data_IF_148633752224
#
_entry.id   IF_148633752224
#
_cell.length_a   1.000
_cell.length_b   1.000
_cell.length_c   1.000
_cell.angle_alpha   90.00
_cell.angle_beta   90.00
_cell.angle_gamma   90.00
#
_symmetry.space_group_name_H-M   'P 1'
#
loop_
_entity.id
_entity.type
_entity.pdbx_description
1 polymer ?
#
# COMPACT_ATOMS: atom_id res chain seq x y z
N UNK A 1 -25.69 5.85 -21.90
CA UNK A 1 -24.96 5.75 -21.87
C UNK A 1 -24.97 5.71 -21.49
N UNK A 2 -24.79 5.16 -21.45
CA UNK A 2 -24.09 5.55 -20.76
C UNK A 2 -23.55 5.92 -20.73
N UNK A 3 -23.43 5.41 -20.44
CA UNK A 3 -22.37 5.10 -20.06
C UNK A 3 -22.15 5.41 -19.41
N UNK A 4 -22.18 5.28 -19.54
CA UNK A 4 -21.24 5.05 -19.21
C UNK A 4 -20.59 5.07 -18.79
N UNK A 5 -20.71 4.81 -19.16
CA UNK A 5 -19.99 4.80 -19.01
C UNK A 5 -19.49 5.15 -18.50
N UNK A 6 -19.93 4.86 -18.50
CA UNK A 6 -18.56 5.03 -18.52
C UNK A 6 -18.03 4.97 -17.91
N UNK A 7 -18.24 4.43 -18.03
CA UNK A 7 -17.44 4.97 -17.65
C UNK A 7 -16.93 4.87 -17.58
N UNK A 8 -17.09 4.82 -16.96
CA UNK A 8 -16.02 4.93 -17.17
C UNK A 8 -15.56 4.34 -16.62
N UNK A 9 -15.73 4.34 -16.36
CA UNK A 9 -15.02 4.51 -16.62
C UNK A 9 -14.63 4.63 -16.62
N UNK A 10 -14.44 4.86 -16.72
CA UNK A 10 -13.29 4.83 -16.95
C UNK A 10 -12.69 5.50 -16.51
N UNK A 11 -12.64 6.12 -15.93
CA UNK A 11 -11.71 6.63 -15.51
C UNK A 11 -10.33 6.08 -15.86
N UNK A 12 -9.04 6.35 -16.40
CA UNK A 12 -8.17 5.91 -16.59
C UNK A 12 -7.13 5.73 -15.35
N UNK A 13 -6.61 4.75 -14.57
CA UNK A 13 -5.40 4.46 -14.05
C UNK A 13 -4.48 5.49 -14.69
N UNK A 14 -3.67 5.62 -13.94
CA UNK A 14 -2.52 6.12 -13.89
C UNK A 14 -1.56 5.11 -15.02
N UNK A 15 -0.82 5.69 -15.95
CA UNK A 15 -0.20 4.69 -16.99
C UNK A 15 0.76 3.73 -16.03
N UNK A 16 0.55 2.28 -16.39
CA UNK A 16 1.18 1.45 -15.89
C UNK A 16 0.57 0.97 -14.61
N UNK A 17 -0.31 1.72 -13.84
CA UNK A 17 -1.12 1.25 -12.59
C UNK A 17 -2.73 0.93 -13.11
N UNK A 18 -2.87 -0.21 -11.94
CA UNK A 18 -4.19 0.10 -12.15
C UNK A 18 -4.96 -0.96 -11.25
N UNK A 19 -6.14 -0.72 -10.66
CA UNK A 19 -6.45 -1.07 -9.68
C UNK A 19 -6.08 -3.42 -10.01
N UNK A 20 -5.91 -3.76 -10.45
CA UNK A 20 -5.64 -5.05 -10.91
C UNK A 20 -3.90 -5.13 -10.95
N UNK A 21 -3.07 -4.30 -11.18
CA UNK A 21 -1.57 -4.38 -11.10
C UNK A 21 -1.73 -5.54 -10.51
N UNK A 22 -0.77 -5.87 -10.69
CA UNK A 22 -0.18 -7.20 -9.97
C UNK A 22 1.15 -6.67 -9.14
N UNK A 23 1.57 -5.70 -9.69
CA UNK A 23 2.88 -5.16 -9.11
C UNK A 23 2.91 -3.45 -9.02
N UNK A 24 3.58 -3.02 -7.90
CA UNK A 24 3.58 -1.56 -7.71
C UNK A 24 4.34 -0.85 -7.44
N UNK A 25 4.46 0.49 -7.55
CA UNK A 25 5.75 1.17 -7.63
C UNK A 25 5.50 1.61 -6.17
N UNK A 26 6.79 1.68 -5.27
CA UNK A 26 6.24 2.53 -4.15
C UNK A 26 5.81 3.48 -4.23
N UNK A 27 5.55 4.67 -4.80
CA UNK A 27 4.41 5.78 -5.23
C UNK A 27 3.23 4.89 -4.55
N UNK A 28 3.44 4.29 -5.40
CA UNK A 28 1.49 3.43 -5.39
C UNK A 28 1.42 2.96 -4.16
N UNK A 29 2.33 2.98 -3.24
CA UNK A 29 2.23 1.97 -2.23
C UNK A 29 2.08 2.90 -1.19
N UNK A 30 2.68 4.32 -1.18
CA UNK A 30 1.99 5.26 -0.39
C UNK A 30 1.27 5.90 -0.73
N UNK A 31 0.76 5.71 -1.81
CA UNK A 31 -0.47 6.61 -2.27
C UNK A 31 -1.89 5.52 -1.69
N UNK A 32 -1.58 4.59 -1.45
CA UNK A 32 -2.72 3.39 -1.08
C UNK A 32 -2.37 4.20 0.20
N UNK A 33 -1.61 3.49 1.01
CA UNK A 33 -1.58 3.73 2.47
C UNK A 33 -1.18 5.46 3.06
N UNK A 34 -1.40 6.11 1.75
CA UNK A 34 -1.65 7.16 2.34
C UNK A 34 -0.26 8.00 3.59
N UNK A 35 0.72 7.80 3.55
CA UNK A 35 2.39 7.95 3.62
C UNK A 35 3.20 8.40 2.79
N UNK A 36 4.57 8.73 2.99
CA UNK A 36 5.35 9.55 2.30
C UNK A 36 6.39 8.41 1.77
N UNK A 37 6.35 8.65 0.33
CA UNK A 37 7.69 7.66 -0.54
C UNK A 37 8.67 7.26 0.61
N UNK A 38 9.22 8.13 0.97
CA UNK A 38 10.31 7.52 2.14
C UNK A 38 9.98 6.28 3.27
N UNK A 39 8.79 6.94 3.58
CA UNK A 39 8.33 5.62 4.72
C UNK A 39 8.54 4.67 3.92
N UNK A 40 7.77 4.59 3.31
CA UNK A 40 7.72 3.24 2.23
C UNK A 40 8.84 2.56 1.95
N UNK A 41 9.67 3.66 1.34
CA UNK A 41 10.93 3.24 1.06
C UNK A 41 11.80 2.23 2.22
N UNK A 42 11.76 3.25 3.48
CA UNK A 42 12.09 2.60 4.81
C UNK A 42 11.44 1.11 4.95
N UNK A 43 10.16 1.41 5.07
CA UNK A 43 9.44 -0.14 5.22
C UNK A 43 10.34 -1.35 3.88
N UNK A 44 10.50 -1.17 2.94
CA UNK A 44 11.12 -2.16 2.22
C UNK A 44 12.44 -2.15 2.36
N UNK A 45 13.24 -0.89 3.01
CA UNK A 45 14.28 -1.33 2.88
C UNK A 45 14.72 -2.38 4.59
N UNK A 46 13.46 -2.31 5.47
CA UNK A 46 13.51 -2.87 6.66
C UNK A 46 13.50 -4.17 6.43
N UNK A 47 12.66 -4.42 5.58
CA UNK A 47 11.89 -6.03 5.66
C UNK A 47 10.65 -5.85 5.80
N UNK A 48 9.81 -5.12 6.34
CA UNK A 48 8.36 -4.61 7.01
C UNK A 48 7.71 -4.92 5.67
N UNK A 49 7.75 -4.49 4.68
CA UNK A 49 7.07 -5.13 3.59
C UNK A 49 7.91 -5.47 2.62
N UNK A 50 7.53 -6.61 2.15
CA UNK A 50 8.40 -7.37 1.40
C UNK A 50 8.23 -6.97 -0.44
N UNK A 51 9.10 -6.96 -0.47
CA UNK A 51 9.37 -6.14 -2.05
C UNK A 51 10.50 -6.85 -2.90
N UNK A 52 10.65 -6.64 -4.30
CA UNK A 52 11.14 -7.38 -4.91
C UNK A 52 12.25 -6.00 -6.04
N UNK A 53 13.37 -6.38 -6.35
CA UNK A 53 14.18 -5.53 -7.57
C UNK A 53 13.68 -6.17 -8.80
N UNK A 54 13.31 -5.37 -9.90
CA UNK A 54 13.12 -5.80 -11.11
C UNK A 54 13.85 -4.74 -11.83
N UNK A 55 14.60 -5.59 -12.99
CA UNK A 55 15.31 -4.96 -14.10
C UNK A 55 16.95 -4.47 -13.73
N UNK A 56 17.35 -3.78 -15.24
CA UNK A 56 19.01 -3.68 -14.51
C UNK A 56 19.20 -2.69 -13.77
N UNK A 57 18.21 -1.60 -13.16
CA UNK A 57 18.50 -1.00 -12.52
C UNK A 57 18.05 -0.83 -11.21
N UNK A 58 17.47 -2.68 -11.10
CA UNK A 58 16.86 -2.90 -9.37
C UNK A 58 16.01 -1.81 -9.09
N UNK A 59 14.91 -1.88 -9.51
CA UNK A 59 13.83 -0.62 -9.27
C UNK A 59 13.15 -1.54 -8.52
N UNK A 60 12.38 -1.07 -7.47
CA UNK A 60 11.32 -1.92 -5.92
C UNK A 60 10.01 -2.32 -7.19
N UNK A 61 9.44 -3.11 -6.49
CA UNK A 61 7.97 -3.18 -6.74
C UNK A 61 7.72 -3.93 -5.75
N UNK A 62 6.60 -3.58 -5.64
CA UNK A 62 6.16 -4.15 -4.21
C UNK A 62 4.39 -5.26 -4.65
N UNK A 63 4.62 -6.47 -4.92
CA UNK A 63 3.31 -7.50 -5.30
C UNK A 63 2.23 -7.10 -4.39
N UNK A 64 0.94 -7.18 -5.58
CA UNK A 64 -0.04 -6.43 -4.58
C UNK A 64 -0.52 -7.21 -3.54
N UNK A 65 -0.31 -8.94 -3.69
CA UNK A 65 -0.84 -9.55 -2.69
C UNK A 65 -0.10 -9.44 -1.53
N UNK A 66 1.36 -9.05 -1.35
CA UNK A 66 2.12 -8.53 -0.53
C UNK A 66 1.62 -7.40 0.32
N UNK A 67 1.13 -6.29 0.21
CA UNK A 67 0.60 -5.13 0.50
C UNK A 67 -0.45 -5.32 0.96
N UNK A 68 -1.44 -6.12 0.82
CA UNK A 68 -2.59 -6.75 1.12
C UNK A 68 -2.11 -7.92 2.53
N UNK A 69 -1.43 -8.57 2.31
CA UNK A 69 -0.73 -8.84 4.14
C UNK A 69 -0.32 -8.15 4.88
N UNK A 70 0.45 -7.36 4.43
CA UNK A 70 0.88 -6.28 5.20
C UNK A 70 -0.08 -5.16 6.13
N UNK A 71 -1.02 -5.14 4.83
CA UNK A 71 -2.56 -4.31 5.77
C UNK A 71 -3.41 -5.29 7.01
N UNK A 72 -3.08 -6.75 6.45
CA UNK A 72 -4.14 -7.76 7.64
C UNK A 72 -3.38 -7.59 8.55
N UNK A 73 -1.84 -7.56 8.36
CA UNK A 73 -1.43 -7.76 9.40
C UNK A 73 -0.74 -6.23 10.55
N UNK A 74 -1.47 -5.47 9.81
CA UNK A 74 -1.21 -4.27 10.47
C UNK A 74 -2.58 -4.02 11.21
N UNK A 75 -3.69 -4.49 11.08
CA UNK A 75 -4.68 -4.60 11.59
C UNK A 75 -4.98 -5.26 12.60
N UNK A 76 -3.98 -6.72 12.67
CA UNK A 76 -4.56 -7.64 13.48
C UNK A 76 -3.50 -6.86 15.06
N UNK A 77 -1.99 -6.45 14.62
CA UNK A 77 -0.98 -5.67 15.10
C UNK A 77 -1.81 -4.86 16.26
N UNK A 78 -2.50 -3.72 15.56
CA UNK A 78 -3.03 -2.92 15.87
C UNK A 78 -4.08 -3.03 16.92
N UNK A 79 -5.02 -4.39 16.82
CA UNK A 79 -6.22 -4.81 17.40
C UNK A 79 -5.84 -5.04 18.15
N UNK A 80 -4.63 -5.53 18.94
CA UNK A 80 -3.89 -6.01 20.38
C UNK A 80 -3.11 -4.41 20.76
N UNK A 81 -2.55 -3.91 20.46
CA UNK A 81 -1.99 -2.85 20.83
C UNK A 81 -3.41 -2.25 21.32
N UNK A 82 -4.27 -2.02 20.81
CA UNK A 82 -5.63 -0.98 21.35
C UNK A 82 -6.19 -2.42 22.72
N UNK A 83 -6.10 -3.05 21.92
CA UNK A 83 -6.33 -4.15 23.65
C UNK A 83 -5.45 -3.72 24.87
N UNK A 84 -4.46 -3.72 24.61
CA UNK A 84 -3.84 -3.48 25.66
C UNK A 84 -3.41 -2.26 26.26
N UNK A 85 -3.89 -0.84 25.19
CA UNK A 85 -3.34 0.48 25.69
C UNK A 85 -5.10 0.98 26.18
N UNK A 86 -5.44 0.66 26.84
CA UNK A 86 -7.19 0.95 26.57
C UNK A 86 -7.37 2.74 26.93
N UNK A 87 -8.57 3.16 26.63
CA UNK A 87 -8.84 4.43 25.81
C UNK A 87 -8.42 5.10 27.38
N UNK A 88 -7.85 4.72 28.10
CA UNK A 88 -7.72 6.04 29.35
C UNK A 88 -6.08 6.56 29.09
N UNK A 89 -5.54 5.89 28.05
CA UNK A 89 -4.09 6.58 27.85
C UNK A 89 -4.59 7.49 26.57
N UNK A 90 -3.63 8.54 26.66
CA UNK A 90 -3.27 9.63 25.02
C UNK A 90 -2.69 8.71 23.98
N UNK A 91 -3.65 8.60 23.19
CA UNK A 91 -3.30 8.05 22.00
C UNK A 91 -3.27 9.02 20.88
N UNK A 92 -1.84 9.84 20.46
CA UNK A 92 -2.09 11.27 19.70
C UNK A 92 -1.94 10.67 18.34
N UNK A 93 -2.67 11.26 17.27
CA UNK A 93 -2.43 10.92 15.81
C UNK A 93 -1.13 11.39 15.24
#
# INVERSE_FOLDING_TARGET
>A
MSAGDGKLRQTKPTPGVTVESRFLLLSDVAAELNVSDSQVYHMVRSGELPAIKIGGRGQWRVERSRLEEYIERKYAETAEWVRENPLGERDEE
#
